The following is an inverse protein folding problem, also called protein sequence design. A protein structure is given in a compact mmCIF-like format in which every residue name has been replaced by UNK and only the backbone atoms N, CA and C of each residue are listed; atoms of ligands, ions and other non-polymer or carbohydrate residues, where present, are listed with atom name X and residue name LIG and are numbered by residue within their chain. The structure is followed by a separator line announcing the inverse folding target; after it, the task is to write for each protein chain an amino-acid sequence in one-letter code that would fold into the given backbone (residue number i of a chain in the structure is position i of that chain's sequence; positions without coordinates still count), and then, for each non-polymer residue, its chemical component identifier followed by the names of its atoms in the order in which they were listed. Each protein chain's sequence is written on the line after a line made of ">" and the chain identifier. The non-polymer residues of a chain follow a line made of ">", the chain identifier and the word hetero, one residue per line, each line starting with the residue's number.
data_IF_707748620089
#
_entry.id   IF_707748620089
#
_cell.length_a   1.000
_cell.length_b   1.000
_cell.length_c   1.000
_cell.angle_alpha   90.00
_cell.angle_beta   90.00
_cell.angle_gamma   90.00
#
_symmetry.space_group_name_H-M   'P 1'
#
loop_
_entity.id
_entity.type
_entity.pdbx_description
1 polymer ?
#
# COMPACT_ATOMS: atom_id res chain seq x y z
N UNK A 1 10.81 3.41 -31.70
CA UNK A 1 10.93 2.44 -31.27
C UNK A 1 11.10 2.38 -29.90
N UNK A 2 9.88 1.83 -29.12
CA UNK A 2 9.64 1.89 -27.63
C UNK A 2 10.14 0.84 -27.41
N UNK A 3 11.07 1.31 -26.06
CA UNK A 3 11.90 -0.07 -25.05
C UNK A 3 10.58 -0.30 -24.26
N UNK A 4 10.14 -1.38 -24.22
CA UNK A 4 9.33 -2.01 -23.13
C UNK A 4 10.70 -2.48 -21.81
N UNK A 5 10.00 -1.88 -20.61
CA UNK A 5 10.80 -2.40 -19.90
C UNK A 5 9.83 -3.34 -18.98
N UNK A 6 10.25 -4.37 -18.22
CA UNK A 6 9.73 -5.07 -17.22
C UNK A 6 9.67 -3.98 -15.50
N UNK A 7 8.41 -4.03 -15.34
CA UNK A 7 8.49 -3.88 -14.03
C UNK A 7 8.47 -4.39 -13.11
N UNK A 8 8.31 -5.61 -13.52
CA UNK A 8 8.40 -6.82 -12.29
C UNK A 8 7.94 -8.18 -12.99
N UNK A 9 8.75 -9.10 -12.31
CA UNK A 9 9.02 -10.52 -12.94
C UNK A 9 9.17 -11.48 -11.65
N UNK A 10 8.26 -12.72 -11.41
CA UNK A 10 8.32 -13.58 -10.60
C UNK A 10 7.96 -15.13 -11.64
N UNK A 11 8.39 -15.84 -10.64
CA UNK A 11 7.70 -17.60 -11.06
C UNK A 11 7.02 -18.44 -10.34
N UNK A 12 5.89 -18.71 -10.41
CA UNK A 12 4.85 -18.98 -9.41
C UNK A 12 4.56 -20.69 -9.83
N UNK A 13 5.15 -21.84 -9.10
CA UNK A 13 5.08 -23.28 -10.07
C UNK A 13 5.23 -23.34 -11.17
N UNK A 14 6.19 -22.61 -11.69
CA UNK A 14 6.40 -22.54 -13.05
C UNK A 14 5.82 -21.53 -13.52
N UNK A 15 4.74 -21.23 -13.96
CA UNK A 15 4.04 -20.16 -14.57
C UNK A 15 5.31 -19.08 -13.81
N UNK A 16 5.65 -18.40 -15.13
CA UNK A 16 6.35 -17.22 -15.37
C UNK A 16 5.18 -16.26 -15.51
N UNK A 17 5.04 -15.13 -14.41
CA UNK A 17 4.71 -13.93 -14.50
C UNK A 17 5.42 -12.74 -14.96
N UNK A 18 4.96 -11.67 -15.88
CA UNK A 18 5.67 -10.75 -16.26
C UNK A 18 4.79 -9.44 -16.22
N UNK A 19 5.03 -8.46 -15.43
CA UNK A 19 4.58 -6.86 -15.56
C UNK A 19 5.08 -6.03 -15.89
N UNK A 20 4.27 -5.70 -17.21
CA UNK A 20 5.04 -4.53 -18.72
C UNK A 20 4.46 -3.18 -18.32
N UNK A 21 5.12 -1.98 -19.08
CA UNK A 21 3.91 -1.14 -19.45
C UNK A 21 4.34 -0.85 -21.25
N UNK A 22 2.69 -1.10 -21.47
CA UNK A 22 2.92 -0.94 -23.23
C UNK A 22 1.70 0.36 -23.05
N UNK A 23 2.63 1.39 -24.22
CA UNK A 23 1.72 2.26 -24.33
C UNK A 23 1.13 3.16 -23.16
N UNK A 24 2.02 3.16 -22.32
CA UNK A 24 1.66 3.81 -20.85
C UNK A 24 0.71 2.84 -19.90
N UNK A 25 0.38 1.47 -20.43
CA UNK A 25 -0.56 0.70 -19.49
C UNK A 25 0.35 -0.33 -18.79
N UNK A 26 -0.64 -0.51 -17.75
CA UNK A 26 0.43 -1.99 -16.91
C UNK A 26 -0.46 -3.17 -17.62
N UNK A 27 0.18 -3.80 -18.29
CA UNK A 27 0.24 -5.35 -18.70
C UNK A 27 0.48 -6.07 -17.58
N UNK A 28 -0.06 -7.80 -17.17
CA UNK A 28 0.08 -8.30 -16.51
C UNK A 28 -0.06 -9.66 -17.20
N UNK A 29 1.06 -10.42 -17.71
CA UNK A 29 0.87 -11.83 -18.45
C UNK A 29 1.67 -13.07 -17.66
N UNK A 30 0.90 -13.60 -17.44
CA UNK A 30 0.95 -15.42 -17.04
C UNK A 30 1.13 -16.00 -17.66
N UNK A 31 2.29 -16.50 -18.27
CA UNK A 31 2.74 -17.50 -19.31
C UNK A 31 2.42 -16.66 -20.26
N UNK A 32 1.56 -17.34 -21.36
CA UNK A 32 1.32 -16.27 -22.48
C UNK A 32 -0.21 -15.42 -22.17
N UNK A 33 -0.36 -15.74 -21.47
CA UNK A 33 -2.34 -15.04 -21.01
C UNK A 33 -1.83 -13.65 -20.58
N UNK A 34 -2.39 -12.56 -20.78
CA UNK A 34 -2.78 -11.37 -20.26
C UNK A 34 -3.88 -11.52 -19.60
N UNK A 35 -3.96 -10.68 -18.40
CA UNK A 35 -4.93 -10.67 -17.08
C UNK A 35 -5.09 -9.50 -16.37
N UNK A 36 -6.41 -9.32 -16.60
CA UNK A 36 -6.77 -7.34 -15.89
C UNK A 36 -7.79 -7.88 -14.50
N UNK A 37 -7.76 -8.73 -14.00
CA UNK A 37 -8.39 -8.81 -13.05
C UNK A 37 -7.53 -9.69 -11.79
N UNK A 38 -7.92 -10.00 -10.29
CA UNK A 38 -7.29 -10.58 -9.44
C UNK A 38 -7.90 -11.88 -9.49
N UNK A 39 -9.06 -11.95 -9.75
CA UNK A 39 -9.89 -13.27 -9.88
C UNK A 39 -9.12 -13.97 -11.33
N UNK A 40 -9.01 -13.09 -12.67
CA UNK A 40 -8.44 -14.05 -13.67
C UNK A 40 -6.65 -14.32 -13.09
N UNK A 41 -6.17 -13.65 -12.51
CA UNK A 41 -5.11 -13.73 -12.33
C UNK A 41 -4.45 -14.84 -11.11
N UNK A 42 -5.68 -15.16 -10.14
CA UNK A 42 -5.79 -16.11 -9.25
C UNK A 42 -6.12 -17.40 -10.02
N UNK A 43 -7.17 -17.80 -10.87
CA UNK A 43 -7.27 -18.64 -11.83
C UNK A 43 -6.28 -18.99 -12.59
N UNK A 44 -5.31 -18.23 -13.37
CA UNK A 44 -4.12 -18.10 -14.33
C UNK A 44 -3.12 -18.82 -13.29
N UNK A 45 -2.96 -18.56 -11.93
CA UNK A 45 -1.64 -18.72 -11.69
C UNK A 45 -2.57 -19.41 -9.66
N UNK A 46 -2.78 -20.36 -9.50
CA UNK A 46 -3.42 -20.72 -8.39
C UNK A 46 -2.35 -21.06 -7.24
N UNK A 47 -1.07 -21.18 -7.77
CA UNK A 47 -0.08 -20.80 -6.56
C UNK A 47 -0.03 -19.98 -5.79
N UNK A 48 -0.36 -18.36 -6.27
CA UNK A 48 -0.35 -17.59 -5.97
C UNK A 48 -1.49 -17.25 -4.77
N UNK A 49 -2.08 -18.25 -4.34
CA UNK A 49 -3.60 -18.63 -2.95
C UNK A 49 -2.58 -18.89 -1.81
N UNK A 50 -0.83 -19.29 -1.84
CA UNK A 50 -0.17 -19.98 -1.23
C UNK A 50 0.64 -18.87 -0.26
N UNK A 51 0.75 -18.76 0.87
CA UNK A 51 1.38 -17.82 2.13
C UNK A 51 2.87 -17.44 1.60
N UNK A 52 3.60 -18.32 0.93
CA UNK A 52 4.84 -18.24 0.53
C UNK A 52 4.98 -17.64 -0.83
N UNK A 53 3.95 -17.09 -1.80
CA UNK A 53 4.02 -15.88 -3.00
C UNK A 53 3.24 -14.93 -2.39
N UNK A 54 2.80 -14.28 -1.18
CA UNK A 54 2.15 -13.40 -0.28
C UNK A 54 2.72 -12.70 -1.04
N UNK A 55 3.99 -12.01 -1.04
CA UNK A 55 4.76 -10.75 -1.85
C UNK A 55 4.40 -10.71 -3.18
N UNK A 56 4.69 -11.26 -3.95
CA UNK A 56 4.25 -11.34 -5.04
C UNK A 56 2.80 -11.24 -5.62
N UNK A 57 1.87 -11.89 -4.99
CA UNK A 57 0.57 -11.71 -4.68
C UNK A 57 0.14 -9.81 -4.64
N UNK A 58 0.67 -9.20 -3.28
CA UNK A 58 0.69 -8.02 -2.91
C UNK A 58 0.84 -7.46 -4.01
N UNK A 59 2.00 -7.43 -4.79
CA UNK A 59 2.53 -6.40 -5.73
C UNK A 59 1.91 -6.72 -7.34
N UNK A 60 1.26 -7.72 -7.47
CA UNK A 60 0.24 -7.88 -8.58
C UNK A 60 -1.14 -7.33 -8.50
N UNK A 61 -1.54 -7.07 -7.44
CA UNK A 61 -2.77 -6.68 -6.17
C UNK A 61 -2.57 -5.55 -7.31
N UNK A 62 -1.38 -4.94 -6.18
CA UNK A 62 -1.02 -3.36 -6.31
C UNK A 62 -1.28 -2.83 -8.22
N UNK A 63 -0.02 -3.36 -8.92
CA UNK A 63 -0.24 -3.51 -10.05
C UNK A 63 -1.89 -2.95 -10.55
N UNK A 64 -2.03 -4.09 -10.53
CA UNK A 64 -4.12 -4.01 -11.29
C UNK A 64 -4.97 -3.31 -10.44
N UNK A 65 -4.83 -2.76 -9.26
CA UNK A 65 -5.49 -2.01 -9.20
C UNK A 65 -5.30 -0.68 -9.30
N UNK A 66 -4.17 0.01 -9.37
CA UNK A 66 -3.61 1.21 -9.22
C UNK A 66 -2.92 1.47 -10.65
N UNK A 67 -2.20 0.37 -11.12
CA UNK A 67 -1.48 0.64 -11.99
C UNK A 67 -0.04 1.14 -11.57
N UNK A 68 0.63 2.23 -11.72
CA UNK A 68 1.80 2.97 -11.83
C UNK A 68 1.57 4.14 -10.29
N UNK A 69 0.37 4.41 -9.94
CA UNK A 69 -0.39 5.54 -9.40
C UNK A 69 0.45 5.18 -7.54
N UNK A 70 0.82 3.97 -6.62
CA UNK A 70 1.48 3.63 -6.31
C UNK A 70 2.42 2.62 -6.29
N UNK A 71 3.33 3.06 -5.44
CA UNK A 71 4.55 2.32 -5.56
C UNK A 71 4.71 1.22 -4.28
N UNK A 72 4.77 0.03 -4.40
CA UNK A 72 4.70 -1.06 -2.87
C UNK A 72 5.85 -1.14 -2.32
N UNK A 73 6.20 -0.46 -1.06
CA UNK A 73 7.16 -0.11 0.10
C UNK A 73 7.63 -1.85 0.43
N UNK A 74 9.22 -2.38 -0.74
CA UNK A 74 9.22 -3.61 -0.40
C UNK A 74 10.29 -3.32 0.79
N UNK A 75 10.91 -2.81 1.26
CA UNK A 75 12.05 -2.37 1.95
C UNK A 75 11.75 -0.98 3.33
N UNK A 76 10.94 -1.55 4.25
CA UNK A 76 10.20 -1.00 5.53
C UNK A 76 11.46 -0.04 5.71
N UNK A 77 12.43 -0.51 6.45
CA UNK A 77 13.62 -0.17 7.24
C UNK A 77 14.70 0.93 6.09
N UNK A 78 14.35 0.85 4.87
CA UNK A 78 14.98 1.58 3.80
C UNK A 78 14.13 2.86 3.64
N UNK A 79 12.76 2.82 3.62
CA UNK A 79 11.50 3.52 3.13
C UNK A 79 12.15 4.62 4.07
N UNK A 80 11.59 4.03 5.92
CA UNK A 80 11.58 4.76 6.95
C UNK A 80 13.06 5.92 6.73
N UNK A 81 14.48 5.28 6.96
CA UNK A 81 15.58 6.56 6.42
C UNK A 81 15.16 7.76 5.35
N UNK A 82 14.81 6.94 4.26
CA UNK A 82 14.38 7.87 3.28
C UNK A 82 13.71 9.02 3.70
N UNK A 83 12.62 8.67 4.09
CA UNK A 83 11.49 9.43 4.70
C UNK A 83 11.51 10.57 5.60
N UNK A 84 12.70 10.11 6.88
CA UNK A 84 13.16 10.98 7.62
C UNK A 84 14.33 12.01 6.96
N UNK A 85 15.23 11.22 5.91
CA UNK A 85 15.81 12.19 5.86
C UNK A 85 15.49 13.18 4.69
N UNK A 86 14.05 13.29 4.10
CA UNK A 86 13.50 14.24 3.39
C UNK A 86 12.99 15.23 4.15
N UNK A 87 12.84 14.61 5.68
CA UNK A 87 11.86 15.81 6.58
C UNK A 87 12.89 16.08 7.65
N UNK A 88 14.22 16.01 7.74
CA UNK A 88 14.82 16.39 8.90
C UNK A 88 15.64 17.77 8.15
N UNK A 89 15.33 17.95 6.84
CA UNK A 89 15.95 18.84 6.17
C UNK A 89 14.64 19.89 5.90
N UNK A 90 14.82 21.34 6.69
CA UNK A 90 14.06 22.34 6.77
C UNK A 90 14.06 23.12 5.75
N UNK A 91 14.68 23.43 4.61
CA UNK A 91 14.75 23.71 3.42
C UNK A 91 14.27 22.74 2.41
N UNK A 92 13.77 21.51 2.88
CA UNK A 92 13.36 20.77 1.67
C UNK A 92 11.91 20.90 1.21
N UNK A 93 11.83 21.18 -0.18
CA UNK A 93 10.91 21.67 -0.50
C UNK A 93 9.39 20.34 -1.24
N UNK A 94 10.24 19.19 0.03
CA UNK A 94 8.74 18.12 -0.47
C UNK A 94 7.69 18.70 -0.03
N UNK A 95 6.74 18.78 -0.76
CA UNK A 95 5.30 18.96 -1.37
C UNK A 95 4.29 18.66 -0.16
N UNK A 96 5.08 17.57 0.69
CA UNK A 96 3.99 16.37 1.28
C UNK A 96 4.16 16.99 2.33
N UNK A 97 4.86 17.42 2.88
CA UNK A 97 5.62 17.87 4.49
C UNK A 97 4.40 18.82 4.33
N UNK A 98 4.24 19.58 3.87
CA UNK A 98 3.54 21.19 3.97
C UNK A 98 2.39 21.17 3.81
N UNK A 99 1.44 20.02 3.42
CA UNK A 99 0.41 19.75 3.04
C UNK A 99 -0.15 18.53 4.01
N UNK A 100 0.73 17.90 4.45
CA UNK A 100 0.02 16.75 5.31
C UNK A 100 0.53 16.27 6.62
N UNK A 101 2.06 17.43 7.14
CA UNK A 101 2.73 17.32 8.04
C UNK A 101 3.39 15.49 8.35
N UNK A 102 4.16 15.16 9.46
CA UNK A 102 5.08 14.01 9.55
C UNK A 102 3.77 12.73 9.95
N UNK A 103 4.29 11.78 8.98
CA UNK A 103 3.07 10.35 8.78
C UNK A 103 4.10 9.33 10.04
N UNK A 104 3.67 8.90 11.44
CA UNK A 104 3.66 7.70 12.05
C UNK A 104 4.24 6.18 10.90
N UNK A 105 5.30 6.05 11.24
CA UNK A 105 5.78 5.01 10.26
C UNK A 105 5.72 4.03 11.25
N UNK A 106 5.42 4.07 12.50
CA UNK A 106 5.54 2.69 13.68
C UNK A 106 4.95 1.38 12.76
N UNK A 107 4.03 1.36 11.99
CA UNK A 107 3.17 0.19 11.54
C UNK A 107 3.75 -0.45 10.34
N UNK A 108 4.67 0.66 9.68
CA UNK A 108 5.02 0.34 8.42
C UNK A 108 6.05 -1.38 8.61
N UNK A 109 5.74 -2.27 8.18
CA UNK A 109 6.46 -3.81 8.14
C UNK A 109 6.00 -4.21 6.85
N UNK A 110 6.79 -5.64 6.72
CA UNK A 110 6.56 -6.60 5.22
C UNK A 110 5.42 -6.85 5.11
N UNK A 111 4.80 -7.08 3.76
CA UNK A 111 3.73 -7.82 3.65
C UNK A 111 3.14 -9.34 4.47
N UNK A 112 2.18 -9.01 4.87
CA UNK A 112 1.74 -10.01 5.85
C UNK A 112 0.41 -10.46 5.63
N UNK A 113 -0.23 -11.60 6.13
CA UNK A 113 -1.41 -12.21 5.97
C UNK A 113 -1.72 -11.54 7.47
N UNK A 114 -2.75 -10.43 8.04
CA UNK A 114 -3.26 -10.58 9.11
C UNK A 114 -4.70 -10.75 8.85
N UNK A 115 -5.17 -11.81 9.88
CA UNK A 115 -6.65 -12.11 9.95
C UNK A 115 -6.98 -13.09 8.61
N UNK A 116 -5.99 -13.31 8.17
CA UNK A 116 -6.22 -13.54 6.42
C UNK A 116 -6.34 -12.67 5.66
N UNK A 117 -6.20 -11.55 5.69
CA UNK A 117 -6.21 -10.18 5.04
C UNK A 117 -5.04 -10.25 4.58
N UNK A 118 -3.92 -10.04 3.47
CA UNK A 118 -3.38 -9.61 2.99
C UNK A 118 -3.06 -7.90 3.21
N UNK A 119 -2.49 -7.40 4.56
CA UNK A 119 -1.80 -6.17 4.71
C UNK A 119 -0.54 -5.96 3.92
N UNK A 120 -0.44 -4.74 3.26
CA UNK A 120 0.77 -4.11 2.74
C UNK A 120 0.96 -2.90 2.69
N UNK A 121 2.00 -2.29 2.48
CA UNK A 121 2.58 -0.63 2.33
C UNK A 121 2.90 -0.11 0.68
N UNK A 122 2.19 0.90 0.38
CA UNK A 122 2.58 1.43 -0.60
C UNK A 122 2.60 2.84 -0.80
N UNK A 123 3.47 3.75 -1.64
CA UNK A 123 3.65 4.62 -1.49
C UNK A 123 2.69 5.79 -2.26
N UNK A 124 2.34 7.02 -2.76
CA UNK A 124 1.73 7.32 -3.59
C UNK A 124 3.02 7.74 -4.42
N UNK A 125 3.33 7.75 -5.89
CA UNK A 125 3.88 8.36 -7.20
C UNK A 125 4.50 9.85 -7.02
N UNK A 126 2.88 10.34 -7.03
CA UNK A 126 2.47 12.02 -6.72
C UNK A 126 3.64 12.64 -5.71
N UNK A 127 2.85 12.01 -4.53
CA UNK A 127 2.90 12.72 -3.27
C UNK A 127 4.05 12.11 -2.10
N UNK A 128 4.42 10.57 -2.68
CA UNK A 128 5.23 10.22 -1.33
C UNK A 128 4.37 9.65 -0.23
N UNK A 129 3.02 9.82 0.14
CA UNK A 129 2.37 9.55 1.11
C UNK A 129 2.26 7.96 1.18
N UNK A 130 2.35 7.61 2.58
CA UNK A 130 2.29 6.24 2.55
C UNK A 130 1.07 5.90 3.25
N UNK A 131 0.56 4.58 2.48
CA UNK A 131 -0.74 3.83 2.76
C UNK A 131 -0.74 2.37 3.16
N UNK A 132 -1.50 2.03 4.16
CA UNK A 132 -1.43 0.94 4.36
C UNK A 132 -2.32 0.24 3.08
N UNK A 133 -2.48 -0.84 3.01
CA UNK A 133 -3.30 -1.42 1.58
C UNK A 133 -3.94 -3.13 2.30
N UNK A 134 -5.27 -2.82 2.03
CA UNK A 134 -5.74 -4.14 2.14
C UNK A 134 -6.25 -4.62 0.96
N UNK A 135 -5.32 -6.01 1.01
CA UNK A 135 -6.08 -6.49 -0.52
C UNK A 135 -7.01 -7.43 -0.22
N UNK A 136 -8.42 -7.79 -1.24
CA UNK A 136 -8.39 -9.40 -1.13
C UNK A 136 -7.93 -10.76 -1.07
N UNK A 137 -8.33 -11.65 -0.26
CA UNK A 137 -6.99 -12.80 -0.52
C UNK A 137 -8.27 -14.06 -1.04
N UNK A 138 -7.90 -14.40 -2.08
CA UNK A 138 -8.12 -15.51 -2.86
C UNK A 138 -9.24 -16.51 -2.03
N UNK A 139 -8.65 -16.57 -0.51
CA UNK A 139 -9.45 -17.83 0.45
C UNK A 139 -9.91 -16.95 1.35
N UNK A 140 -9.94 -15.63 1.64
CA UNK A 140 -10.21 -14.85 2.97
C UNK A 140 -11.64 -14.35 2.37
N UNK A 141 -12.73 -14.83 3.84
CA UNK A 141 -14.31 -14.01 3.36
C UNK A 141 -14.33 -12.88 3.10
N UNK A 142 -15.58 -12.79 2.25
CA UNK A 142 -16.01 -11.19 2.33
C UNK A 142 -14.84 -9.58 2.32
N UNK A 143 -13.71 -10.12 2.34
CA UNK A 143 -12.94 -8.65 1.29
C UNK A 143 -13.07 -9.01 0.07
N UNK A 144 -14.10 -8.10 -0.71
CA UNK A 144 -13.95 -8.07 -2.20
C UNK A 144 -13.32 -7.02 -2.88
N UNK A 145 -12.90 -5.56 -2.51
CA UNK A 145 -11.99 -4.38 -2.67
C UNK A 145 -10.82 -4.34 -2.02
N UNK A 146 -10.02 -3.75 -2.59
CA UNK A 146 -8.91 -2.97 -2.22
C UNK A 146 -8.81 -1.75 -1.63
N UNK A 147 -8.64 -1.61 -0.34
CA UNK A 147 -8.76 -0.40 0.32
C UNK A 147 -7.39 0.09 0.66
N UNK A 148 -7.01 1.55 0.21
CA UNK A 148 -6.10 2.33 0.20
C UNK A 148 -5.71 3.28 1.62
N UNK A 149 -5.51 3.10 2.85
CA UNK A 149 -5.57 4.01 3.87
C UNK A 149 -4.42 4.64 3.52
N UNK A 150 -4.36 6.14 4.24
CA UNK A 150 -2.81 7.01 4.57
C UNK A 150 -2.74 6.33 6.09
N UNK A 151 -1.23 6.38 6.00
CA UNK A 151 -0.70 6.18 7.40
C UNK A 151 -1.70 7.38 8.56
N UNK A 152 -1.53 7.13 9.87
CA UNK A 152 -1.61 8.14 10.79
C UNK A 152 -0.59 8.87 10.93
N UNK A 153 -0.79 10.28 10.95
CA UNK A 153 0.01 11.47 11.18
C UNK A 153 0.85 11.08 12.43
N UNK A 154 2.22 12.06 12.60
CA UNK A 154 2.78 11.61 13.83
C UNK A 154 2.37 13.39 14.86
N UNK A 155 2.30 12.38 15.64
CA UNK A 155 1.21 13.63 16.70
C UNK A 155 -0.09 13.95 16.77
N UNK A 156 -0.62 13.04 15.83
CA UNK A 156 -2.45 13.18 15.91
C UNK A 156 -2.75 12.07 17.11
N UNK A 157 -1.96 12.62 18.73
CA UNK A 157 -2.54 11.97 19.77
C UNK A 157 -4.10 12.30 19.90
N UNK A 158 -5.36 12.00 19.23
CA UNK A 158 -6.30 12.30 19.69
C UNK A 158 -6.50 13.08 21.43
N UNK A 159 -5.76 14.34 21.41
CA UNK A 159 -6.89 14.81 22.76
C UNK A 159 -8.07 15.37 22.74
N UNK A 160 -8.40 13.96 23.48
CA UNK A 160 -10.00 13.97 23.40
C UNK A 160 -10.02 15.05 24.81
N UNK A 161 -10.50 16.01 24.40
CA UNK A 161 -11.20 17.39 25.60
C UNK A 161 -12.16 16.78 25.76
N UNK A 162 -11.44 16.23 27.07
CA UNK A 162 -12.46 16.07 28.04
C UNK A 162 -13.46 17.43 28.40
N UNK A 163 -14.35 17.80 28.15
CA UNK A 163 -15.12 19.19 28.21
C UNK A 163 -15.35 18.72 29.68
N UNK A 164 -15.15 18.59 30.71
CA UNK A 164 -15.48 18.55 31.83
C UNK A 164 -16.27 20.11 31.85
N UNK A 165 -18.05 19.59 32.08
CA UNK A 165 -18.85 20.28 32.13
C UNK A 165 -18.71 20.61 34.02
N UNK A 166 -18.35 21.62 33.78
CA UNK A 166 -18.27 22.28 35.20
C UNK A 166 -19.30 23.42 35.58
N UNK A 167 -20.22 22.03 36.86
CA UNK A 167 -21.44 22.48 37.15
C UNK A 167 -21.18 23.83 38.10
N UNK A 168 -21.84 24.88 37.31
CA UNK A 168 -22.27 26.33 37.98
C UNK A 168 -23.04 26.44 39.04
N UNK A 169 -22.65 25.56 40.56
CA UNK A 169 -23.62 25.89 41.60
C UNK A 169 -23.68 26.97 42.01
N UNK A 170 -25.38 27.62 41.12
CA UNK A 170 -26.15 28.10 41.75
C UNK A 170 -26.20 28.12 43.24
N UNK A 171 -25.51 29.52 43.91
CA UNK A 171 -26.13 29.76 45.35
C UNK A 171 -27.21 30.37 45.53
N UNK A 172 -27.99 30.00 45.39
CA UNK A 172 -29.66 30.88 45.95
C UNK A 172 -29.77 31.29 47.50
N UNK A 173 -29.11 32.48 47.87
CA UNK A 173 -29.79 33.22 49.35
C UNK A 173 -30.80 34.02 48.65
#
# INVERSE_FOLDING_TARGET
>A
MMWTFALFSAHVDGIPIHVRSVDGEVVILCGDRAVDSLEALVHAVPGLRREEHLIAYCRLANYLNTSTMFRMIMEPESYRREYDALHDHDDSPATVTRNYGPFDLTELAEPALVDGVPVFYAESAAGRVPYQVLAPYPNAGETSVMSYEPLAYAGDDEDEDEHEDEEVGGDHA
#
